data_IF_324569281045
#
_entry.id   IF_324569281045
#
_cell.length_a   1.000
_cell.length_b   1.000
_cell.length_c   1.000
_cell.angle_alpha   90.00
_cell.angle_beta   90.00
_cell.angle_gamma   90.00
#
_symmetry.space_group_name_H-M   'P 1'
#
loop_
_entity.id
_entity.type
_entity.pdbx_description
1 polymer ?
#
# COMPACT_ATOMS: atom_id res chain seq x y z
N UNK A 1 -12.48 41.97 -20.25
CA UNK A 1 -11.82 41.84 -18.96
C UNK A 1 -12.33 40.90 -18.10
N UNK A 2 -12.14 39.88 -17.94
CA UNK A 2 -13.21 38.31 -17.74
C UNK A 2 -12.56 37.20 -17.48
N UNK A 3 -12.51 36.54 -18.75
CA UNK A 3 -12.42 34.99 -19.12
C UNK A 3 -10.47 34.71 -18.52
N UNK A 4 -9.95 36.00 -18.66
CA UNK A 4 -8.64 35.21 -18.07
C UNK A 4 -8.90 34.37 -16.62
N UNK A 5 -9.29 35.46 -16.05
CA UNK A 5 -9.24 34.55 -14.18
C UNK A 5 -10.18 33.63 -14.42
N UNK A 6 -11.14 33.35 -15.29
CA UNK A 6 -11.97 32.04 -15.31
C UNK A 6 -11.15 30.91 -15.42
N UNK A 7 -10.96 30.64 -16.59
CA UNK A 7 -9.52 29.52 -17.22
C UNK A 7 -8.48 29.25 -16.54
N UNK A 8 -8.18 30.09 -15.26
CA UNK A 8 -7.14 30.10 -14.29
C UNK A 8 -7.65 29.34 -13.37
N UNK A 9 -8.62 29.26 -12.60
CA UNK A 9 -9.80 28.58 -11.32
C UNK A 9 -10.00 27.26 -12.27
N UNK A 10 -10.59 27.14 -13.29
CA UNK A 10 -10.68 25.78 -13.76
C UNK A 10 -9.57 24.86 -14.16
N UNK A 11 -8.69 25.13 -14.46
CA UNK A 11 -7.29 24.58 -14.37
C UNK A 11 -6.55 24.41 -13.02
N UNK A 12 -7.09 25.06 -12.12
CA UNK A 12 -6.57 24.65 -10.70
C UNK A 12 -7.60 23.72 -10.07
N UNK A 13 -8.94 23.87 -10.82
CA UNK A 13 -9.86 22.95 -10.36
C UNK A 13 -9.13 21.38 -10.79
N UNK A 14 -9.41 20.95 -11.85
CA UNK A 14 -8.85 19.90 -12.83
C UNK A 14 -7.43 19.76 -12.16
N UNK A 15 -6.35 20.20 -11.69
CA UNK A 15 -5.42 19.91 -11.59
C UNK A 15 -5.61 19.12 -9.82
N UNK A 16 -6.43 20.12 -9.22
CA UNK A 16 -6.99 19.25 -7.76
C UNK A 16 -7.44 18.10 -7.69
N UNK A 17 -8.83 18.20 -8.61
CA UNK A 17 -9.96 17.09 -8.72
C UNK A 17 -8.67 15.50 -9.23
N UNK A 18 -7.72 16.11 -10.24
CA UNK A 18 -6.46 14.42 -11.07
C UNK A 18 -5.94 14.55 -10.03
N UNK A 19 -4.96 15.01 -8.66
CA UNK A 19 -4.11 14.92 -7.74
C UNK A 19 -5.13 14.02 -6.70
N UNK A 20 -6.54 13.97 -6.82
CA UNK A 20 -7.43 13.89 -5.25
C UNK A 20 -7.71 12.10 -5.86
N UNK A 21 -7.85 11.85 -7.23
CA UNK A 21 -8.21 10.97 -7.86
C UNK A 21 -6.80 9.88 -7.89
N UNK A 22 -5.73 10.43 -8.15
CA UNK A 22 -4.36 9.76 -7.99
C UNK A 22 -4.64 9.23 -6.66
N UNK A 23 -4.34 10.42 -5.75
CA UNK A 23 -4.98 9.52 -4.04
C UNK A 23 -5.31 8.76 -4.11
N UNK A 24 -7.19 8.61 -4.44
CA UNK A 24 -7.79 7.79 -3.65
C UNK A 24 -7.79 6.56 -4.65
N UNK A 25 -7.10 6.44 -6.00
CA UNK A 25 -6.88 5.12 -6.79
C UNK A 25 -5.24 4.51 -5.69
N UNK A 26 -4.39 5.53 -4.82
CA UNK A 26 -3.03 4.84 -4.49
C UNK A 26 -3.94 4.55 -3.11
N UNK A 27 -4.47 5.09 -2.67
CA UNK A 27 -5.43 4.69 -1.43
C UNK A 27 -6.10 3.17 -1.47
N UNK A 28 -6.57 3.18 -2.65
CA UNK A 28 -7.77 1.78 -3.45
C UNK A 28 -6.47 0.57 -3.25
N UNK A 29 -5.70 0.88 -4.09
CA UNK A 29 -4.75 -0.02 -5.16
C UNK A 29 -3.93 -0.65 -3.24
N UNK A 30 -3.20 0.33 -2.32
CA UNK A 30 -3.12 0.29 -1.20
C UNK A 30 -4.19 -1.14 -0.19
N UNK A 31 -5.32 -0.53 -0.76
CA UNK A 31 -6.37 -1.03 0.49
C UNK A 31 -6.48 -2.83 -0.18
N UNK A 32 -6.72 -2.66 -1.25
CA UNK A 32 -6.83 -4.11 -2.58
C UNK A 32 -5.84 -4.89 -1.87
N UNK A 33 -4.29 -4.31 -1.97
CA UNK A 33 -2.93 -4.97 -1.69
C UNK A 33 -2.97 -5.56 -0.44
N UNK A 34 -3.57 -4.66 0.37
CA UNK A 34 -3.53 -4.98 1.74
C UNK A 34 -4.56 -6.18 2.10
N UNK A 35 -5.39 -6.67 1.19
CA UNK A 35 -6.40 -7.32 1.14
C UNK A 35 -6.39 -8.57 0.81
N UNK A 36 -5.10 -8.78 -0.32
CA UNK A 36 -4.81 -9.45 -0.85
C UNK A 36 -3.68 -10.48 -0.14
N UNK A 37 -3.26 -10.04 0.67
CA UNK A 37 -2.19 -10.27 1.68
C UNK A 37 -2.22 -10.60 2.72
N UNK A 38 -3.58 -10.22 3.33
CA UNK A 38 -4.21 -10.49 4.94
C UNK A 38 -5.40 -11.28 4.61
N UNK A 39 -5.53 -12.54 5.68
CA UNK A 39 -6.84 -12.80 6.08
C UNK A 39 -8.24 -12.32 6.51
N UNK A 40 -8.69 -12.37 6.31
CA UNK A 40 -10.53 -12.29 7.22
C UNK A 40 -9.56 -11.88 8.64
N UNK A 41 -9.22 -12.97 9.35
CA UNK A 41 -9.21 -12.73 10.79
C UNK A 41 -7.90 -11.82 11.04
N UNK A 42 -7.05 -11.80 10.30
CA UNK A 42 -5.77 -10.84 10.10
C UNK A 42 -6.11 -9.39 10.42
N UNK A 43 -7.46 -9.62 8.97
CA UNK A 43 -7.99 -7.81 9.43
C UNK A 43 -8.69 -7.63 10.42
N UNK A 44 -9.93 -8.38 10.99
CA UNK A 44 -10.10 -8.01 12.21
C UNK A 44 -9.25 -7.48 13.19
N UNK A 45 -8.22 -8.32 13.32
CA UNK A 45 -7.48 -8.18 14.34
C UNK A 45 -6.43 -6.83 14.36
N UNK A 46 -5.88 -7.03 13.11
CA UNK A 46 -5.68 -5.49 12.59
C UNK A 46 -5.84 -4.08 12.92
N UNK A 47 -7.95 -4.24 13.23
CA UNK A 47 -8.80 -3.21 12.76
C UNK A 47 -8.79 -2.98 14.27
N UNK A 48 -8.78 -4.26 15.39
CA UNK A 48 -9.16 -4.29 16.81
C UNK A 48 -7.71 -3.72 17.47
N UNK A 49 -6.38 -4.02 16.67
CA UNK A 49 -5.25 -3.44 17.03
C UNK A 49 -5.14 -1.77 16.98
N UNK A 50 -5.68 -1.18 15.61
CA UNK A 50 -6.04 0.41 15.07
C UNK A 50 -6.92 0.67 16.32
N UNK A 51 -7.82 0.28 16.82
CA UNK A 51 -8.56 1.12 17.76
C UNK A 51 -7.31 1.46 19.11
N UNK A 52 -6.87 -0.04 19.50
CA UNK A 52 -6.25 0.60 20.80
C UNK A 52 -4.69 1.07 20.24
N UNK A 53 -3.88 0.98 19.34
CA UNK A 53 -2.65 1.56 19.19
C UNK A 53 -2.67 2.00 17.42
N UNK A 54 -3.07 3.41 16.97
CA UNK A 54 -2.92 3.39 15.69
C UNK A 54 -1.92 3.54 14.99
N UNK A 55 -0.62 3.97 16.18
CA UNK A 55 0.68 3.95 15.45
C UNK A 55 1.09 2.21 15.08
N UNK A 56 0.85 1.50 15.93
CA UNK A 56 1.34 0.46 15.81
C UNK A 56 0.47 -0.30 14.29
N UNK A 57 -0.61 -0.22 14.29
CA UNK A 57 -1.21 -0.96 12.67
C UNK A 57 -1.11 0.25 11.77
N UNK A 58 -0.28 1.09 11.88
CA UNK A 58 0.20 1.75 10.56
C UNK A 58 1.71 1.26 10.14
N UNK A 59 2.43 0.82 11.49
CA UNK A 59 3.95 -0.13 11.40
C UNK A 59 3.51 -0.49 10.59
N UNK A 60 2.53 -1.59 10.82
CA UNK A 60 2.10 -2.99 10.56
C UNK A 60 1.70 -3.37 8.60
N UNK A 61 0.63 -1.91 8.69
CA UNK A 61 0.07 -2.03 7.22
C UNK A 61 1.36 -1.93 5.99
N UNK A 62 2.51 -0.81 6.85
CA UNK A 62 3.39 -0.30 5.98
C UNK A 62 4.84 -1.01 5.92
N UNK A 63 4.71 -2.38 6.72
CA UNK A 63 5.23 -3.66 6.69
C UNK A 63 5.16 -4.12 5.71
N UNK A 64 3.88 -4.63 6.04
CA UNK A 64 3.14 -5.55 5.25
C UNK A 64 3.22 -5.13 3.44
N UNK A 65 2.84 -3.95 2.80
CA UNK A 65 2.93 -3.10 1.68
C UNK A 65 4.39 -3.49 1.07
N UNK A 66 5.70 -3.23 2.39
CA UNK A 66 7.08 -3.25 1.72
C UNK A 66 7.31 -4.67 1.49
N UNK A 67 6.80 -5.38 2.58
CA UNK A 67 7.64 -7.18 2.57
C UNK A 67 6.95 -7.90 1.76
N UNK A 68 5.36 -7.43 1.55
CA UNK A 68 4.66 -8.65 1.13
C UNK A 68 4.16 -8.22 -0.19
N UNK A 69 4.01 -6.87 -1.09
CA UNK A 69 3.80 -6.39 -1.77
C UNK A 69 3.97 -6.96 -3.35
N UNK A 70 5.28 -7.63 -3.48
CA UNK A 70 5.58 -8.81 -4.73
C UNK A 70 5.46 -10.17 -3.89
N UNK A 71 4.95 -10.51 -2.86
CA UNK A 71 4.63 -11.74 -2.42
C UNK A 71 3.10 -12.36 -2.27
N UNK A 72 2.87 -13.66 -3.23
CA UNK A 72 1.43 -14.58 -3.03
C UNK A 72 1.40 -14.53 -1.61
N UNK A 73 1.84 -14.61 -0.63
CA UNK A 73 1.86 -15.07 0.60
C UNK A 73 0.62 -14.47 1.68
N UNK A 74 -0.12 -15.32 2.19
CA UNK A 74 -1.37 -14.63 2.56
C UNK A 74 -0.72 -14.75 4.58
N UNK A 75 -1.09 -13.27 5.24
CA UNK A 75 -0.72 -13.22 6.14
C UNK A 75 -1.72 -13.68 7.06
N UNK A 76 -1.98 -14.49 8.12
CA UNK A 76 -2.64 -15.26 8.97
C UNK A 76 -2.34 -14.47 10.17
N UNK A 77 -3.40 -14.78 10.81
CA UNK A 77 -3.38 -13.99 12.39
C UNK A 77 -2.13 -14.55 13.66
N UNK A 78 -2.29 -15.47 12.76
CA UNK A 78 -0.58 -16.40 14.01
C UNK A 78 0.61 -15.33 13.19
N UNK A 79 0.51 -15.01 12.13
CA UNK A 79 1.61 -14.37 11.35
C UNK A 79 1.88 -13.03 11.65
N UNK A 80 0.53 -13.00 11.87
CA UNK A 80 0.35 -10.62 11.86
C UNK A 80 0.35 -10.61 13.41
N UNK A 81 0.84 -11.80 14.28
CA UNK A 81 1.09 -11.95 15.49
C UNK A 81 2.69 -11.60 15.30
N UNK A 82 3.20 -12.49 15.36
CA UNK A 82 5.01 -12.51 15.62
C UNK A 82 5.48 -11.69 14.74
N UNK A 83 4.65 -10.15 13.77
CA UNK A 83 5.02 -9.25 13.05
C UNK A 83 5.04 -8.42 13.92
N UNK A 84 3.63 -8.07 14.63
CA UNK A 84 3.46 -7.19 16.07
C UNK A 84 4.38 -7.36 16.70
N UNK A 85 4.76 -8.62 17.63
CA UNK A 85 5.73 -8.57 18.24
C UNK A 85 7.18 -8.32 17.57
N UNK A 86 7.21 -8.47 16.29
CA UNK A 86 8.39 -8.67 16.15
C UNK A 86 8.82 -6.93 16.09
N UNK A 87 8.07 -6.16 15.51
CA UNK A 87 8.08 -4.77 15.21
C UNK A 87 8.02 -4.09 16.96
N UNK A 88 7.44 -4.93 17.53
CA UNK A 88 7.22 -4.16 19.06
C UNK A 88 9.03 -4.36 19.98
N UNK A 89 9.20 -5.27 18.84
CA UNK A 89 11.21 -5.90 19.51
C UNK A 89 12.36 -4.61 18.42
N UNK A 90 11.74 -4.96 17.26
CA UNK A 90 12.54 -4.50 16.39
C UNK A 90 12.80 -2.57 16.37
N UNK A 91 11.87 -2.50 16.58
CA UNK A 91 11.99 -0.62 17.34
C UNK A 91 12.80 -1.20 17.93
N UNK A 92 13.44 -1.45 19.00
CA UNK A 92 14.55 -1.50 19.43
C UNK A 92 15.78 -2.05 18.75
N UNK A 93 15.91 -2.27 17.85
CA UNK A 93 17.21 -3.40 17.11
C UNK A 93 17.06 -3.21 15.42
N UNK A 94 17.02 -2.59 14.43
CA UNK A 94 17.34 -1.98 13.38
C UNK A 94 17.90 -3.00 12.66
N UNK A 95 16.56 -3.70 12.11
CA UNK A 95 17.29 -5.07 10.66
C UNK A 95 16.18 -5.02 9.49
N UNK A 96 17.46 -4.62 8.77
CA UNK A 96 17.01 -4.39 7.22
C UNK A 96 17.01 -5.82 6.52
N UNK A 97 15.64 -6.10 5.74
CA UNK A 97 15.35 -7.21 4.94
C UNK A 97 14.74 -7.61 4.11
N UNK A 98 16.47 -7.73 3.40
CA UNK A 98 16.51 -8.26 1.84
C UNK A 98 15.02 -8.82 1.30
N UNK A 99 14.77 -7.96 0.44
CA UNK A 99 13.18 -8.67 -0.75
C UNK A 99 14.08 -9.22 -2.06
N UNK A 100 14.55 -10.17 -2.38
CA UNK A 100 15.12 -10.44 -3.59
C UNK A 100 13.93 -10.49 -4.64
N UNK A 101 14.15 -9.60 -5.67
CA UNK A 101 13.15 -9.16 -6.53
C UNK A 101 13.28 -10.37 -7.77
N UNK A 102 12.28 -11.18 -7.66
CA UNK A 102 11.85 -12.63 -8.73
C UNK A 102 11.93 -11.37 -9.70
N UNK A 103 12.45 -11.20 -11.09
CA UNK A 103 12.33 -10.66 -12.51
C UNK A 103 10.99 -11.81 -12.87
N UNK A 104 9.91 -10.58 -13.49
CA UNK A 104 9.14 -11.50 -14.11
C UNK A 104 9.82 -11.14 -15.21
N UNK A 105 9.77 -12.13 -16.56
CA UNK A 105 9.97 -12.39 -17.29
C UNK A 105 8.48 -11.98 -18.59
N UNK A 106 8.33 -10.90 -18.29
CA UNK A 106 6.88 -10.70 -18.96
C UNK A 106 7.50 -10.45 -20.41
N UNK A 107 8.36 -11.36 -21.67
CA UNK A 107 8.30 -11.11 -23.04
C UNK A 107 7.45 -11.91 -23.51
N UNK A 108 6.09 -11.29 -23.92
CA UNK A 108 5.09 -11.89 -24.53
C UNK A 108 4.44 -10.62 -24.71
N UNK A 109 4.23 -9.96 -25.94
CA UNK A 109 3.48 -9.94 -27.05
C UNK A 109 3.85 -8.89 -28.13
N UNK A 110 4.02 -9.45 -29.54
CA UNK A 110 4.45 -9.28 -30.98
C UNK A 110 3.76 -7.82 -31.14
N UNK A 111 4.18 -7.76 -32.84
CA UNK A 111 3.77 -6.67 -33.68
C UNK A 111 4.59 -5.43 -33.73
N UNK A 112 5.35 -5.62 -34.69
CA UNK A 112 5.34 -3.96 -35.61
C UNK A 112 5.46 -4.73 -36.78
N UNK A 113 4.86 -4.97 -38.10
CA UNK A 113 5.14 -4.77 -39.49
C UNK A 113 5.78 -3.64 -40.05
N UNK A 114 6.61 -3.70 -40.86
CA UNK A 114 7.20 -3.22 -41.89
C UNK A 114 7.65 -3.77 -43.27
#
# INVERSE_FOLDING_TARGET
MGDAQYTSNIQNQEKREQEEQQRQNLLEARRVTLRAILTIEAQERLNRISSVKPEKAAMIENYLLQRFSYSNIKVDDAQLKHIIEGITKSQTKNTSIRIQRKRWDDEDDDDDDF
#
